data_IF_348697409365
#
_entry.id   IF_348697409365
#
_cell.length_a   1.000
_cell.length_b   1.000
_cell.length_c   1.000
_cell.angle_alpha   90.00
_cell.angle_beta   90.00
_cell.angle_gamma   90.00
#
_symmetry.space_group_name_H-M   'P 1'
#
loop_
_entity.id
_entity.type
_entity.pdbx_description
1 polymer ?
#
# COMPACT_ATOMS: atom_id res chain seq x y z
N UNK A 1 5.44 42.70 44.01
CA UNK A 1 4.44 42.55 43.85
C UNK A 1 4.60 42.08 42.39
N UNK A 2 5.30 41.01 42.43
CA UNK A 2 5.94 40.52 40.80
C UNK A 2 4.66 40.22 39.83
N UNK A 3 4.67 40.52 38.90
CA UNK A 3 3.92 39.95 37.84
C UNK A 3 4.71 38.80 36.89
N UNK A 4 4.21 37.73 37.47
CA UNK A 4 4.11 36.76 36.14
C UNK A 4 3.14 36.54 35.61
N UNK A 5 3.56 36.79 34.14
CA UNK A 5 3.39 36.48 33.10
C UNK A 5 3.65 35.14 32.14
N UNK A 6 2.19 34.19 32.05
CA UNK A 6 2.06 32.76 31.47
C UNK A 6 2.88 33.16 30.27
N UNK A 7 3.89 32.59 30.30
CA UNK A 7 4.87 31.83 28.63
C UNK A 7 3.61 31.16 28.11
N UNK A 8 3.01 31.90 26.64
CA UNK A 8 2.24 31.12 25.50
C UNK A 8 3.46 29.94 25.71
N UNK A 9 3.07 28.96 25.42
CA UNK A 9 3.28 27.51 24.91
C UNK A 9 3.11 27.39 23.26
N UNK A 10 3.78 27.49 22.76
CA UNK A 10 4.12 26.93 21.31
C UNK A 10 3.57 26.31 21.37
N UNK A 11 2.08 26.32 20.13
CA UNK A 11 1.24 25.11 19.62
C UNK A 11 2.68 24.06 19.26
N UNK A 12 2.60 23.07 19.64
CA UNK A 12 2.63 21.56 18.81
C UNK A 12 1.95 21.58 18.22
N UNK A 13 2.61 21.55 16.30
CA UNK A 13 2.55 21.10 15.65
C UNK A 13 2.05 19.60 15.39
N UNK A 14 0.86 19.17 15.31
CA UNK A 14 0.52 17.53 15.29
C UNK A 14 1.83 16.95 14.49
N UNK A 15 2.21 16.09 15.15
CA UNK A 15 2.87 14.87 14.06
C UNK A 15 2.33 14.42 12.62
N UNK A 16 1.95 15.35 11.99
CA UNK A 16 1.99 14.97 10.35
C UNK A 16 2.57 14.38 10.23
N UNK A 17 2.45 12.67 9.67
CA UNK A 17 3.37 11.81 9.11
C UNK A 17 3.08 10.79 9.20
N UNK A 18 2.34 9.68 10.06
CA UNK A 18 1.89 8.43 10.15
C UNK A 18 0.28 8.40 9.00
N UNK A 19 0.44 9.16 7.75
CA UNK A 19 -1.27 8.10 7.29
C UNK A 19 -1.44 7.34 7.87
N UNK A 20 -2.50 6.59 8.72
CA UNK A 20 -3.65 5.56 8.74
C UNK A 20 -3.01 4.69 7.89
N UNK A 21 -2.17 3.20 8.30
CA UNK A 21 -2.07 2.25 7.48
C UNK A 21 -3.08 1.94 6.87
N UNK A 22 -3.28 1.96 5.33
CA UNK A 22 -4.70 1.36 4.97
C UNK A 22 -4.85 -0.29 4.84
N UNK A 23 -6.06 0.21 5.26
CA UNK A 23 -6.50 -1.52 5.65
C UNK A 23 -6.07 -2.30 4.55
N UNK A 24 -6.09 -3.70 4.96
CA UNK A 24 -6.21 -5.02 4.02
C UNK A 24 -7.09 -5.13 3.65
N UNK A 25 -7.33 -5.48 2.32
CA UNK A 25 -8.52 -5.27 2.08
C UNK A 25 -7.85 -6.17 -0.01
N UNK A 26 -9.01 -6.98 -0.13
CA UNK A 26 -8.84 -7.95 -1.42
C UNK A 26 -9.85 -7.71 -2.40
N UNK A 27 -10.79 -6.50 -2.81
CA UNK A 27 -11.50 -5.88 -3.47
C UNK A 27 -10.74 -4.84 -4.37
N UNK A 28 -9.83 -4.34 -3.91
CA UNK A 28 -9.43 -3.40 -5.28
C UNK A 28 -8.16 -3.08 -4.68
N UNK A 29 -6.90 -2.40 -5.03
CA UNK A 29 -5.90 -2.09 -4.70
C UNK A 29 -5.64 -0.91 -4.10
N UNK A 30 -5.14 -0.63 -2.89
CA UNK A 30 -4.79 0.59 -2.21
C UNK A 30 -3.45 1.13 -2.10
N UNK A 31 -3.40 2.33 -2.46
CA UNK A 31 -2.53 3.73 -2.95
C UNK A 31 -1.39 3.95 -1.67
N UNK A 32 -0.16 2.99 -1.13
CA UNK A 32 0.68 3.43 -0.51
C UNK A 32 1.13 4.24 -0.67
N UNK A 33 1.96 4.77 -1.77
CA UNK A 33 2.33 6.32 -2.04
C UNK A 33 2.47 6.44 -3.72
N UNK A 34 2.71 7.60 -4.52
CA UNK A 34 2.62 7.62 -5.69
C UNK A 34 2.45 6.56 -7.06
N UNK A 35 3.59 5.58 -6.47
CA UNK A 35 3.62 5.01 -7.85
C UNK A 35 3.60 3.54 -7.37
N UNK A 36 3.03 3.60 -5.40
CA UNK A 36 2.87 1.73 -5.42
C UNK A 36 1.56 1.65 -4.68
N UNK A 37 0.73 0.81 -5.16
CA UNK A 37 -0.33 0.16 -4.87
C UNK A 37 0.01 -1.29 -4.58
N UNK A 38 -0.77 -1.87 -3.30
CA UNK A 38 -1.00 -2.70 -2.80
C UNK A 38 -1.99 -3.48 -3.07
N UNK A 39 -2.30 -4.90 -3.04
CA UNK A 39 -3.47 -5.29 -3.26
C UNK A 39 -3.01 -6.97 -2.44
N UNK A 40 -3.92 -6.49 -1.59
CA UNK A 40 -3.85 -7.71 -0.68
C UNK A 40 -4.84 -9.33 -0.68
N UNK A 41 -4.15 -10.67 -1.15
CA UNK A 41 -4.93 -11.86 -1.68
C UNK A 41 -5.61 -12.05 -0.95
N UNK A 42 -6.79 -13.10 -0.97
CA UNK A 42 -8.01 -13.23 0.11
C UNK A 42 -7.18 -14.66 0.64
N UNK A 43 -6.23 -14.59 1.27
CA UNK A 43 -5.70 -15.84 1.48
C UNK A 43 -4.77 -15.89 3.18
N UNK A 44 -5.30 -15.20 3.96
CA UNK A 44 -5.17 -15.36 5.62
C UNK A 44 -4.20 -16.87 6.04
N UNK A 45 -3.16 -16.42 7.18
CA UNK A 45 -2.76 -17.64 7.70
C UNK A 45 -1.68 -17.26 8.33
N UNK A 46 -1.32 -18.25 9.08
CA UNK A 46 -0.11 -17.75 9.83
C UNK A 46 1.10 -17.11 9.04
N UNK A 47 1.71 -17.80 8.11
CA UNK A 47 3.04 -17.47 7.17
C UNK A 47 2.08 -15.95 6.38
N UNK A 48 1.20 -15.72 6.13
CA UNK A 48 0.80 -15.01 5.30
C UNK A 48 0.46 -13.32 5.94
N UNK A 49 0.05 -13.91 7.08
CA UNK A 49 -0.66 -12.74 8.05
C UNK A 49 -2.43 -12.22 7.45
N UNK A 50 -2.42 -11.47 7.16
CA UNK A 50 -4.12 -10.81 6.26
C UNK A 50 -3.83 -11.18 4.62
N UNK A 51 -3.17 -12.12 4.32
CA UNK A 51 -2.62 -12.61 2.98
C UNK A 51 -1.69 -11.79 2.43
N UNK A 52 -1.37 -13.00 1.75
CA UNK A 52 -0.15 -12.78 0.56
C UNK A 52 -0.20 -10.66 -0.18
N UNK A 53 0.86 -9.92 0.25
CA UNK A 53 0.85 -8.76 -0.67
C UNK A 53 1.07 -8.85 -1.84
N UNK A 54 0.37 -7.95 -3.08
CA UNK A 54 1.16 -8.07 -3.95
C UNK A 54 1.57 -6.40 -4.36
N UNK A 55 2.14 -6.15 -4.87
CA UNK A 55 2.48 -4.88 -5.23
C UNK A 55 2.57 -4.00 -6.64
N UNK A 56 1.42 -2.97 -7.08
CA UNK A 56 2.05 -2.14 -8.37
C UNK A 56 2.50 -1.47 -8.25
N UNK A 57 4.20 -1.26 -8.72
CA UNK A 57 4.94 -0.05 -8.68
C UNK A 57 5.35 0.24 -10.49
N UNK A 58 4.53 2.07 -10.29
CA UNK A 58 4.42 2.68 -11.95
C UNK A 58 3.29 3.60 -12.02
N UNK A 59 3.34 3.56 -13.15
CA UNK A 59 1.89 4.75 -13.53
C UNK A 59 1.53 4.29 -15.16
N UNK A 60 0.43 4.84 -15.58
CA UNK A 60 -0.08 4.64 -16.39
C UNK A 60 0.81 5.25 -17.72
N UNK A 61 2.05 6.17 -17.37
CA UNK A 61 2.83 6.83 -18.23
C UNK A 61 3.85 5.60 -18.76
N UNK A 62 4.65 5.23 -17.51
CA UNK A 62 5.54 3.89 -17.37
C UNK A 62 5.34 2.61 -17.54
N UNK A 63 3.89 2.35 -17.21
CA UNK A 63 3.83 0.97 -17.06
C UNK A 63 3.64 0.31 -15.74
N UNK A 64 3.65 -0.66 -15.28
CA UNK A 64 3.46 -1.17 -13.91
C UNK A 64 4.49 -2.63 -13.90
N UNK A 65 5.13 -2.32 -12.88
CA UNK A 65 5.83 -3.81 -12.09
C UNK A 65 4.92 -4.54 -11.56
N UNK A 66 4.76 -5.52 -11.52
CA UNK A 66 4.05 -6.50 -10.20
C UNK A 66 5.04 -7.33 -9.63
N UNK A 67 5.20 -6.90 -7.86
CA UNK A 67 6.17 -7.22 -6.88
C UNK A 67 5.30 -8.24 -6.31
N UNK A 68 5.51 -9.83 -6.15
CA UNK A 68 5.01 -10.57 -5.54
C UNK A 68 3.24 -10.78 -6.44
N UNK A 69 3.08 -11.11 -7.24
CA UNK A 69 1.80 -11.72 -7.60
C UNK A 69 0.50 -12.54 -7.00
N UNK A 70 1.40 -13.34 -6.07
CA UNK A 70 0.23 -13.65 -5.09
C UNK A 70 -0.29 -15.40 -5.08
N UNK A 71 -0.92 -15.97 -4.63
CA UNK A 71 -1.24 -17.15 -5.00
C UNK A 71 -1.77 -17.40 -6.48
N UNK A 72 -1.71 -18.81 -6.88
CA UNK A 72 -2.91 -18.75 -8.21
C UNK A 72 -4.36 -18.79 -8.04
N UNK A 73 -5.04 -17.07 -7.66
CA UNK A 73 -6.35 -17.04 -7.60
C UNK A 73 -6.54 -16.36 -8.48
N UNK A 74 -7.51 -16.81 -9.55
CA UNK A 74 -7.74 -15.93 -10.55
C UNK A 74 -8.46 -14.88 -10.27
N UNK A 75 -9.48 -14.39 -9.64
CA UNK A 75 -9.88 -13.27 -9.05
C UNK A 75 -9.03 -11.81 -8.75
N UNK A 76 -7.91 -12.66 -7.87
CA UNK A 76 -6.57 -11.85 -7.67
C UNK A 76 -6.26 -11.58 -8.50
N UNK A 77 -5.43 -12.27 -9.75
CA UNK A 77 -4.53 -11.82 -10.76
C UNK A 77 -5.27 -10.74 -11.62
N UNK A 78 -6.64 -11.18 -11.57
CA UNK A 78 -7.43 -10.50 -12.83
C UNK A 78 -8.05 -9.15 -11.84
N UNK A 79 -7.33 -8.65 -10.22
CA UNK A 79 -7.63 -7.38 -10.22
C UNK A 79 -6.22 -6.58 -10.29
N UNK A 80 -5.23 -7.82 -10.10
CA UNK A 80 -3.97 -6.76 -10.72
C UNK A 80 -3.68 -6.26 -11.89
N UNK A 81 -4.34 -7.19 -12.62
CA UNK A 81 -4.30 -6.85 -14.36
C UNK A 81 -4.96 -5.47 -14.97
N UNK A 82 -6.40 -5.58 -13.94
CA UNK A 82 -7.25 -4.64 -14.26
C UNK A 82 -6.66 -3.31 -13.69
N UNK A 83 -5.86 -3.52 -11.96
CA UNK A 83 -5.23 -2.14 -11.92
C UNK A 83 -4.16 -1.82 -12.47
N UNK A 84 -3.59 -2.20 -13.51
CA UNK A 84 -2.18 -2.06 -14.30
C UNK A 84 -2.80 -1.36 -15.36
N UNK A 85 -4.24 -1.61 -15.86
CA UNK A 85 -4.97 -1.10 -17.11
C UNK A 85 -4.36 -2.14 -18.29
N UNK A 86 -4.01 -2.99 -18.04
CA UNK A 86 -2.88 -3.92 -18.81
C UNK A 86 -1.93 -3.77 -19.23
N UNK A 87 -1.01 -3.38 -18.68
CA UNK A 87 0.16 -2.68 -19.20
C UNK A 87 1.00 -3.16 -17.59
N UNK A 88 1.13 -4.56 -17.13
CA UNK A 88 2.34 -5.48 -16.81
C UNK A 88 3.43 -5.52 -17.88
N UNK A 89 4.45 -4.91 -17.41
CA UNK A 89 6.11 -4.92 -18.37
C UNK A 89 6.64 -5.89 -17.43
N UNK A 90 6.30 -6.01 -16.08
CA UNK A 90 7.75 -6.94 -15.54
C UNK A 90 6.69 -7.42 -14.69
N UNK A 91 7.30 -9.27 -13.73
CA UNK A 91 6.90 -9.21 -12.63
C UNK A 91 8.11 -10.09 -11.76
N UNK A 92 8.53 -9.32 -10.49
CA UNK A 92 9.56 -10.02 -9.81
C UNK A 92 8.73 -10.90 -8.55
N UNK A 93 9.43 -11.60 -8.34
CA UNK A 93 9.08 -12.61 -7.07
C UNK A 93 10.32 -12.58 -6.18
N UNK A 94 10.10 -12.04 -4.47
CA UNK A 94 10.74 -12.31 -3.80
C UNK A 94 11.56 -13.42 -3.41
N UNK A 95 10.88 -14.25 -3.57
CA UNK A 95 11.93 -16.01 -3.27
C UNK A 95 10.49 -17.12 -4.21
N UNK A 96 11.15 -18.16 -3.82
CA UNK A 96 10.33 -19.36 -4.28
C UNK A 96 10.29 -20.50 -2.98
#
# INVERSE_FOLDING_TARGET
>A
MLRFTPRMSTPHLPLAGLQARPPWQHEAPVALQPHVLRLTAPNPGLMTGPGTNSYLVGSSASGWLVVDPGPLEPAHIERLWQAAGGDIRLIVCTHS
#
